data_IF_308836841474
#
_entry.id   IF_308836841474
#
_cell.length_a   1.000
_cell.length_b   1.000
_cell.length_c   1.000
_cell.angle_alpha   90.00
_cell.angle_beta   90.00
_cell.angle_gamma   90.00
#
_symmetry.space_group_name_H-M   'P 1'
#
loop_
_entity.id
_entity.type
_entity.pdbx_description
1 polymer ?
#
# COMPACT_ATOMS: atom_id res chain seq x y z
N UNK A 1 -0.63 -2.78 16.48
CA UNK A 1 -0.61 -3.91 15.04
C UNK A 1 0.59 -4.37 15.04
N UNK A 2 1.14 -4.90 14.55
CA UNK A 2 2.80 -5.51 14.02
C UNK A 2 2.81 -5.06 12.72
N UNK A 3 3.93 -3.96 12.13
CA UNK A 3 4.23 -3.91 11.56
C UNK A 3 4.02 -4.55 10.11
N UNK A 4 4.63 -5.88 10.21
CA UNK A 4 4.00 -6.93 9.36
C UNK A 4 3.20 -7.57 8.94
N UNK A 5 2.23 -7.20 10.06
CA UNK A 5 0.64 -7.87 10.29
C UNK A 5 -0.05 -6.75 9.22
N UNK A 6 -0.05 -5.48 9.82
CA UNK A 6 -0.55 -4.87 8.58
C UNK A 6 -0.28 -4.47 6.97
N UNK A 7 1.27 -4.94 6.73
CA UNK A 7 1.45 -4.66 5.14
C UNK A 7 1.02 -6.21 4.76
N UNK A 8 1.22 -6.94 5.33
CA UNK A 8 0.65 -8.36 4.83
C UNK A 8 -1.11 -8.07 4.43
N UNK A 9 -1.87 -7.54 5.50
CA UNK A 9 -3.15 -7.59 5.21
C UNK A 9 -3.44 -5.82 4.32
N UNK A 10 -2.59 -5.04 3.98
CA UNK A 10 -2.65 -4.18 3.14
C UNK A 10 -2.76 -5.05 1.55
N UNK A 11 -1.51 -6.06 1.38
CA UNK A 11 -0.68 -6.72 0.25
C UNK A 11 -1.67 -8.06 0.11
N UNK A 12 -2.70 -9.01 1.43
CA UNK A 12 -3.74 -9.82 0.66
C UNK A 12 -4.67 -8.79 0.08
N UNK A 13 -5.11 -7.71 0.60
CA UNK A 13 -6.28 -6.90 0.06
C UNK A 13 -6.12 -6.47 -1.82
N UNK A 14 -4.84 -5.88 -2.03
CA UNK A 14 -4.49 -5.72 -3.24
C UNK A 14 -4.24 -6.94 -3.87
N UNK A 15 -3.87 -8.30 -3.20
CA UNK A 15 -3.85 -8.82 -4.59
C UNK A 15 -5.19 -9.21 -5.06
N UNK A 16 -6.32 -9.47 -3.85
CA UNK A 16 -7.97 -9.73 -4.09
C UNK A 16 -8.27 -8.79 -5.38
N UNK A 17 -7.69 -7.43 -5.17
CA UNK A 17 -8.06 -6.42 -6.02
C UNK A 17 -7.52 -6.74 -7.45
N UNK A 18 -6.83 -7.50 -7.74
CA UNK A 18 -5.88 -7.64 -9.03
C UNK A 18 -6.91 -9.07 -9.34
N UNK A 19 -7.26 -9.97 -8.75
CA UNK A 19 -7.90 -11.05 -9.15
C UNK A 19 -9.22 -10.68 -9.19
N UNK A 20 -9.98 -9.52 -8.99
CA UNK A 20 -11.30 -9.28 -9.45
C UNK A 20 -11.00 -8.38 -10.51
N UNK A 21 -9.93 -8.05 -10.95
CA UNK A 21 -9.61 -7.05 -12.21
C UNK A 21 -9.68 -8.12 -13.18
N UNK A 22 -8.92 -9.23 -13.11
CA UNK A 22 -8.42 -9.95 -13.97
C UNK A 22 -10.13 -10.97 -14.82
N UNK A 23 -10.50 -11.11 -13.41
CA UNK A 23 -12.20 -11.94 -13.33
C UNK A 23 -12.75 -10.69 -14.55
N UNK A 24 -13.36 -9.76 -14.44
CA UNK A 24 -13.79 -8.77 -14.79
C UNK A 24 -13.67 -8.13 -16.24
N UNK A 25 -12.23 -9.29 -16.83
CA UNK A 25 -11.75 -8.51 -17.89
C UNK A 25 -12.37 -9.46 -19.18
N UNK A 26 -12.82 -10.97 -18.59
CA UNK A 26 -13.40 -11.70 -19.29
C UNK A 26 -14.82 -11.78 -19.00
N UNK A 27 -15.64 -10.85 -17.65
CA UNK A 27 -16.90 -11.11 -17.30
C UNK A 27 -17.17 -9.82 -17.19
N UNK A 28 -16.91 -8.09 -18.21
CA UNK A 28 -16.94 -6.94 -17.84
C UNK A 28 -18.40 -6.45 -17.32
N UNK A 29 -19.36 -7.03 -17.09
CA UNK A 29 -20.93 -7.00 -16.57
C UNK A 29 -21.44 -7.91 -15.52
N UNK A 30 -20.29 -8.20 -15.01
CA UNK A 30 -21.08 -9.11 -13.57
C UNK A 30 -21.09 -7.42 -12.73
N UNK A 31 -22.02 -7.88 -12.14
CA UNK A 31 -22.15 -6.52 -11.24
C UNK A 31 -22.11 -7.29 -9.79
N UNK A 32 -22.12 -8.50 -9.47
CA UNK A 32 -21.75 -9.03 -8.29
C UNK A 32 -20.19 -9.03 -8.24
N UNK A 33 -19.20 -9.13 -8.65
CA UNK A 33 -17.55 -9.04 -8.83
C UNK A 33 -17.74 -8.00 -8.91
N UNK A 34 -18.55 -6.51 -9.62
CA UNK A 34 -17.83 -5.45 -9.93
C UNK A 34 -17.98 -4.65 -7.91
N UNK A 35 -19.28 -5.21 -7.60
CA UNK A 35 -19.26 -4.88 -5.82
C UNK A 35 -18.94 -5.08 -5.13
N UNK A 36 -18.02 -6.39 -5.33
CA UNK A 36 -17.06 -7.07 -4.34
C UNK A 36 -15.52 -6.27 -4.87
N UNK A 37 -15.25 -5.97 -5.79
CA UNK A 37 -14.12 -4.99 -6.25
C UNK A 37 -14.58 -4.02 -5.66
N UNK A 38 -15.30 -2.97 -5.56
CA UNK A 38 -15.11 -1.81 -5.07
C UNK A 38 -15.50 -2.09 -2.92
N UNK A 39 -15.87 -2.74 -2.74
CA UNK A 39 -16.14 -3.46 -1.46
C UNK A 39 -14.60 -3.61 -1.24
N UNK A 40 -13.43 -4.40 -1.65
CA UNK A 40 -12.10 -4.82 -1.09
C UNK A 40 -11.18 -3.10 -1.63
N UNK A 41 -11.68 -2.76 -2.26
CA UNK A 41 -11.51 -1.17 -2.69
C UNK A 41 -11.21 -0.61 -1.75
N UNK A 42 -12.27 -0.23 -0.86
CA UNK A 42 -12.59 0.63 0.23
C UNK A 42 -12.38 0.04 1.52
N UNK A 43 -11.81 -1.78 1.39
CA UNK A 43 -11.24 -2.04 2.67
C UNK A 43 -9.41 -1.91 2.65
N UNK A 44 -8.84 -1.80 1.08
CA UNK A 44 -8.02 -1.66 0.90
C UNK A 44 -7.15 -0.60 1.27
N UNK A 45 -8.00 0.57 0.80
CA UNK A 45 -7.92 2.13 1.24
C UNK A 45 -7.74 2.40 3.14
N UNK A 46 -8.62 1.87 3.49
CA UNK A 46 -8.81 1.87 4.75
C UNK A 46 -7.27 1.49 5.66
N UNK A 47 -7.09 -0.20 5.31
CA UNK A 47 -5.55 -0.60 5.72
C UNK A 47 -4.63 -0.27 5.52
N UNK A 48 -4.24 0.55 3.90
CA UNK A 48 -3.13 1.07 3.47
C UNK A 48 -3.31 2.48 4.40
N UNK A 49 -3.93 3.48 4.74
CA UNK A 49 -4.05 4.66 5.48
C UNK A 49 -3.74 4.33 6.89
N UNK A 50 -4.07 3.68 7.70
CA UNK A 50 -4.18 2.65 8.70
C UNK A 50 -2.03 2.66 8.64
N UNK A 51 -1.93 1.80 7.91
CA UNK A 51 -0.19 1.67 8.07
C UNK A 51 0.29 2.96 7.67
N UNK A 52 0.25 3.59 6.63
CA UNK A 52 0.78 4.65 6.51
C UNK A 52 0.84 5.84 7.43
N UNK A 53 -0.60 6.18 8.39
CA UNK A 53 -0.23 6.93 9.44
C UNK A 53 0.67 6.13 10.63
N UNK A 54 1.00 5.09 10.86
CA UNK A 54 1.82 4.80 11.91
C UNK A 54 2.99 4.26 10.85
N UNK A 55 3.21 3.97 9.91
CA UNK A 55 4.90 3.48 9.49
C UNK A 55 5.41 4.21 8.51
N UNK A 56 4.83 5.28 8.08
CA UNK A 56 4.79 6.24 6.57
C UNK A 56 4.21 5.83 5.45
N UNK A 57 4.43 6.46 4.24
CA UNK A 57 4.07 6.04 2.87
C UNK A 57 4.91 4.77 2.65
N UNK A 58 3.16 4.31 1.96
CA UNK A 58 3.25 2.82 1.31
C UNK A 58 3.52 3.07 -0.62
N UNK A 59 3.39 4.34 -1.06
CA UNK A 59 3.39 4.51 -2.44
C UNK A 59 4.23 5.81 -2.39
N UNK A 60 4.98 5.96 -3.54
CA UNK A 60 5.82 7.58 -3.68
C UNK A 60 4.51 8.67 -4.33
N UNK A 61 4.59 9.25 -3.38
CA UNK A 61 3.43 10.39 -3.41
C UNK A 61 3.88 11.66 -2.91
N UNK A 62 3.33 13.21 -3.20
CA UNK A 62 3.84 14.07 -2.33
C UNK A 62 4.03 14.32 -0.74
N UNK A 63 3.78 13.40 -0.39
CA UNK A 63 4.33 13.50 1.64
C UNK A 63 5.25 12.62 1.63
N UNK A 64 6.00 12.05 0.94
CA UNK A 64 7.33 11.34 1.08
C UNK A 64 9.00 12.26 1.38
N UNK A 65 9.32 12.20 2.41
CA UNK A 65 10.25 13.09 2.87
C UNK A 65 11.13 12.98 1.92
N UNK A 66 12.03 13.96 1.54
CA UNK A 66 13.23 13.95 0.58
C UNK A 66 14.27 14.26 1.98
N UNK A 67 13.98 13.85 3.38
CA UNK A 67 14.89 14.15 4.44
C UNK A 67 16.08 12.88 4.39
N UNK A 68 16.19 11.97 3.30
CA UNK A 68 17.42 10.99 2.89
C UNK A 68 18.21 12.02 2.01
N UNK A 69 17.82 13.16 1.54
CA UNK A 69 18.63 13.85 0.37
C UNK A 69 19.32 14.44 1.89
N UNK A 70 19.00 14.84 2.39
CA UNK A 70 19.65 16.11 3.36
C UNK A 70 21.24 15.47 4.19
N UNK A 71 22.12 16.42 4.02
CA UNK A 71 23.18 16.12 4.57
C UNK A 71 23.00 16.55 5.98
N UNK A 72 23.83 15.39 7.07
CA UNK A 72 24.72 14.27 6.36
C UNK A 72 24.36 12.82 6.13
N UNK A 73 24.42 12.70 4.94
CA UNK A 73 23.90 11.47 4.02
C UNK A 73 24.11 10.20 5.37
N UNK A 74 23.21 9.02 5.26
CA UNK A 74 22.93 8.03 6.21
C UNK A 74 24.24 7.53 6.13
N UNK A 75 24.96 7.49 5.70
CA UNK A 75 26.26 6.37 5.49
C UNK A 75 27.95 7.60 6.06
N UNK A 76 26.63 8.95 6.24
CA UNK A 76 28.42 9.64 6.26
C UNK A 76 29.04 9.63 7.58
N UNK A 77 27.70 9.19 8.70
CA UNK A 77 28.42 8.85 10.40
C UNK A 77 29.11 7.42 10.29
N UNK A 78 28.25 6.09 9.13
CA UNK A 78 29.64 5.57 9.08
C UNK A 78 30.88 5.36 8.83
N UNK A 79 31.20 6.56 8.09
CA UNK A 79 32.52 6.30 7.95
C UNK A 79 33.64 7.80 8.90
N UNK A 80 32.70 7.41 9.65
CA UNK A 80 33.76 7.78 11.00
C UNK A 80 34.29 6.55 11.75
N UNK A 81 35.38 6.25 11.42
CA UNK A 81 35.83 5.06 12.10
C UNK A 81 37.06 5.04 12.52
#
# INVERSE_FOLDING_TARGET
>A
MNKTKLLRRVSSLGFSMLEFRLFLDTHPDDADAIQLFNTYRKKYEAAKEEYEKQFGPLTLNGYNSDEWLKDPWPWDNAANC
#
